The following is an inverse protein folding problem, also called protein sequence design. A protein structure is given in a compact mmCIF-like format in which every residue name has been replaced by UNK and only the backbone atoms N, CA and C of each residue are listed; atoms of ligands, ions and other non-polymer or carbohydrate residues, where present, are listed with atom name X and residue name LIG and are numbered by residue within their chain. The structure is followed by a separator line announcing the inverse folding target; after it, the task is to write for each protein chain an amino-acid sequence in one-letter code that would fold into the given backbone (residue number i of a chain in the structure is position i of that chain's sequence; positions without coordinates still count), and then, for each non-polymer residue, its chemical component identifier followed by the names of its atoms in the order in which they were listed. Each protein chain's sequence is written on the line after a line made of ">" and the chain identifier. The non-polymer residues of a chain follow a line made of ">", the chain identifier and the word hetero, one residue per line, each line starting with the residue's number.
data_IF_801576538451
#
_entry.id   IF_801576538451
#
_cell.length_a   1.000
_cell.length_b   1.000
_cell.length_c   1.000
_cell.angle_alpha   90.00
_cell.angle_beta   90.00
_cell.angle_gamma   90.00
#
_symmetry.space_group_name_H-M   'P 1'
#
loop_
_entity.id
_entity.type
_entity.pdbx_description
1 polymer ?
#
# COMPACT_ATOMS: atom_id res chain seq x y z
N UNK A 1 12.08 -3.19 15.77
CA UNK A 1 10.22 -3.22 15.00
C UNK A 1 11.12 -3.90 13.89
N UNK A 2 11.03 -5.30 13.93
CA UNK A 2 11.60 -6.11 12.64
C UNK A 2 10.14 -5.93 11.23
N UNK A 3 10.40 -4.86 10.36
CA UNK A 3 9.63 -4.32 9.58
C UNK A 3 9.58 -5.80 8.45
N UNK A 4 8.44 -6.42 8.71
CA UNK A 4 8.52 -7.83 7.29
C UNK A 4 8.35 -6.80 5.95
N UNK A 5 9.15 -6.41 5.02
CA UNK A 5 8.64 -6.04 3.13
C UNK A 5 8.31 -7.74 2.90
N UNK A 6 7.75 -7.57 1.93
CA UNK A 6 7.95 -9.11 1.13
C UNK A 6 8.92 -8.44 0.03
N UNK A 7 9.06 -9.88 -0.68
CA UNK A 7 10.45 -9.39 -1.25
C UNK A 7 10.16 -9.03 -2.58
N UNK A 8 11.15 -8.06 -3.00
CA UNK A 8 11.41 -6.91 -3.79
C UNK A 8 10.18 -6.81 -5.12
N UNK A 9 10.31 -8.68 -5.98
CA UNK A 9 9.78 -8.30 -6.85
C UNK A 9 8.24 -8.12 -6.79
N UNK A 10 7.86 -8.69 -5.61
CA UNK A 10 6.44 -8.93 -4.75
C UNK A 10 6.16 -7.68 -4.54
N UNK A 11 6.80 -6.57 -3.87
CA UNK A 11 6.36 -5.29 -3.42
C UNK A 11 6.44 -4.15 -4.68
N UNK A 12 7.27 -4.69 -5.77
CA UNK A 12 7.56 -4.12 -7.00
C UNK A 12 5.82 -4.62 -7.82
N UNK A 13 5.17 -5.35 -7.82
CA UNK A 13 4.24 -5.82 -8.56
C UNK A 13 3.07 -5.21 -7.34
N UNK A 14 2.71 -5.37 -6.63
CA UNK A 14 1.85 -4.51 -5.34
C UNK A 14 1.85 -2.63 -5.91
N UNK A 15 2.92 -2.41 -5.89
CA UNK A 15 3.15 -0.85 -5.89
C UNK A 15 2.52 -0.63 -7.78
N UNK A 16 3.32 -1.53 -8.41
CA UNK A 16 2.25 -1.34 -9.99
C UNK A 16 0.95 -1.26 -9.98
N UNK A 17 0.60 -2.52 -9.50
CA UNK A 17 -0.88 -2.82 -9.32
C UNK A 17 -1.70 -1.65 -8.87
N UNK A 18 -1.06 -0.83 -7.62
CA UNK A 18 -1.00 0.13 -7.00
C UNK A 18 -1.06 1.65 -8.05
N UNK A 19 -0.34 1.98 -8.91
CA UNK A 19 -0.51 2.97 -9.95
C UNK A 19 -1.29 2.36 -11.43
N UNK A 20 -1.44 1.61 -11.21
CA UNK A 20 -2.29 1.22 -12.98
C UNK A 20 -4.37 1.03 -12.20
N UNK A 21 -4.36 1.00 -11.21
CA UNK A 21 -5.57 0.76 -10.67
C UNK A 21 -6.54 1.71 -9.78
N UNK A 22 -5.07 2.48 -8.79
CA UNK A 22 -5.84 2.82 -7.54
C UNK A 22 -5.30 3.94 -7.49
N UNK A 23 -4.09 4.49 -8.09
CA UNK A 23 -3.20 5.95 -8.08
C UNK A 23 -4.24 6.73 -8.43
N UNK A 24 -5.08 6.87 -9.90
CA UNK A 24 -5.59 7.94 -10.43
C UNK A 24 -7.02 8.15 -9.56
N UNK A 25 -7.46 7.46 -8.36
CA UNK A 25 -8.98 7.70 -7.53
C UNK A 25 -8.25 8.73 -6.76
N UNK A 26 -7.27 8.91 -5.86
CA UNK A 26 -6.85 9.90 -4.83
C UNK A 26 -5.83 10.46 -5.03
N UNK A 27 -4.73 10.46 -6.51
CA UNK A 27 -3.85 11.15 -6.81
C UNK A 27 -2.69 11.48 -5.50
N UNK A 28 -2.51 10.81 -4.97
CA UNK A 28 -1.92 11.28 -3.57
C UNK A 28 -0.54 10.96 -3.49
N UNK A 29 -0.03 10.28 -4.19
CA UNK A 29 1.35 9.91 -4.84
C UNK A 29 1.98 10.96 -5.77
N UNK A 30 2.97 10.94 -6.08
CA UNK A 30 3.68 10.84 -6.90
C UNK A 30 4.52 10.16 -7.86
N UNK A 31 3.83 9.01 -8.49
CA UNK A 31 4.40 7.99 -8.92
C UNK A 31 5.75 7.82 -9.12
N UNK A 32 6.64 8.46 -10.10
CA UNK A 32 8.05 8.30 -10.10
C UNK A 32 9.23 8.78 -8.99
N UNK A 33 8.15 9.63 -7.84
CA UNK A 33 9.16 9.45 -6.15
C UNK A 33 8.92 8.44 -5.52
N UNK A 34 7.84 7.98 -6.06
CA UNK A 34 7.32 6.66 -5.06
C UNK A 34 7.89 5.32 -5.36
N UNK A 35 7.81 5.05 -6.55
CA UNK A 35 9.07 4.07 -7.31
C UNK A 35 10.45 4.53 -6.78
N UNK A 36 11.02 5.29 -6.72
CA UNK A 36 12.19 6.48 -6.21
C UNK A 36 12.11 5.47 -4.32
N UNK A 37 11.50 5.47 -3.69
CA UNK A 37 10.86 5.47 -1.98
C UNK A 37 11.44 3.76 -1.97
N UNK A 38 10.65 3.26 -3.10
CA UNK A 38 10.54 1.40 -3.01
C UNK A 38 12.03 0.99 -3.13
N UNK A 39 12.81 1.56 -4.45
CA UNK A 39 14.18 1.16 -4.51
C UNK A 39 14.90 1.46 -3.49
N UNK A 40 15.21 3.03 -2.81
CA UNK A 40 15.74 3.33 -1.54
C UNK A 40 15.58 2.46 -0.32
N UNK A 41 14.32 1.59 0.13
CA UNK A 41 14.13 0.92 0.61
C UNK A 41 14.56 -0.46 0.80
N UNK A 42 14.19 -0.98 -0.68
CA UNK A 42 15.12 -2.07 -0.49
C UNK A 42 16.49 -2.27 -0.80
N UNK A 43 16.97 -1.14 -1.29
CA UNK A 43 18.52 -0.85 -1.17
C UNK A 43 19.14 -0.87 0.38
N UNK A 44 18.52 -0.36 1.08
CA UNK A 44 19.03 0.23 2.35
C UNK A 44 18.85 -1.56 3.25
N UNK A 45 17.53 -2.03 2.69
CA UNK A 45 17.44 -3.57 3.25
C UNK A 45 18.54 -4.70 2.85
N UNK A 46 19.19 -4.32 1.58
CA UNK A 46 19.95 -5.19 1.28
C UNK A 46 21.33 -4.87 1.83
N UNK A 47 21.73 -3.76 2.01
CA UNK A 47 22.60 -3.17 3.06
C UNK A 47 22.75 -3.73 4.25
N UNK A 48 21.57 -4.39 4.70
CA UNK A 48 21.16 -4.30 6.45
C UNK A 48 20.86 -2.77 7.31
N UNK A 49 20.75 -1.76 6.89
CA UNK A 49 20.80 -0.11 6.93
C UNK A 49 19.03 -0.20 7.71
N UNK A 50 18.63 0.18 8.33
CA UNK A 50 17.31 0.79 8.81
C UNK A 50 16.48 1.50 7.76
N UNK A 51 15.68 1.32 7.39
CA UNK A 51 15.00 1.93 6.22
C UNK A 51 14.03 3.41 7.33
N UNK A 52 13.80 4.36 6.39
CA UNK A 52 13.25 5.41 6.89
C UNK A 52 11.38 4.91 6.95
N UNK A 53 11.63 5.06 8.54
CA UNK A 53 10.07 5.08 9.18
C UNK A 53 8.71 5.31 8.23
N UNK A 54 8.90 6.45 7.78
CA UNK A 54 7.75 6.99 6.86
C UNK A 54 7.41 6.45 5.10
N UNK A 55 8.83 6.28 4.88
CA UNK A 55 9.03 5.28 3.78
C UNK A 55 7.94 3.45 3.66
N UNK A 56 8.59 3.29 4.79
CA UNK A 56 8.46 1.90 4.77
C UNK A 56 6.01 2.13 5.07
N UNK A 57 5.78 3.25 5.85
CA UNK A 57 4.43 3.87 6.35
C UNK A 57 3.71 3.60 5.33
N UNK A 58 4.55 4.56 4.22
CA UNK A 58 4.09 4.51 2.84
C UNK A 58 3.76 3.19 2.01
N UNK A 59 4.36 2.94 2.11
CA UNK A 59 4.70 1.26 1.18
C UNK A 59 3.80 0.04 1.88
N UNK A 60 3.84 0.08 2.42
CA UNK A 60 3.03 -0.65 3.85
C UNK A 60 0.62 -0.22 3.08
N UNK A 61 0.89 1.10 3.36
CA UNK A 61 -0.30 1.31 2.84
C UNK A 61 -0.80 1.31 1.62
N UNK A 62 0.27 1.37 0.56
CA UNK A 62 0.22 0.98 -0.72
C UNK A 62 -0.37 -0.22 -0.87
N UNK A 63 0.29 -1.32 -0.08
CA UNK A 63 0.12 -2.97 -0.23
C UNK A 63 -0.76 -2.93 0.13
N UNK A 64 -1.55 -2.44 1.37
CA UNK A 64 -2.82 -2.76 2.00
C UNK A 64 -3.76 -2.26 0.99
N UNK A 65 -3.97 -0.93 0.59
CA UNK A 65 -4.90 -1.01 -0.09
C UNK A 65 -5.08 -1.71 -1.20
N UNK A 66 -3.93 -1.78 -2.16
CA UNK A 66 -3.75 -3.08 -3.51
C UNK A 66 -4.47 -4.31 -3.21
N UNK A 67 -3.78 -4.81 -2.14
CA UNK A 67 -4.24 -6.20 -1.50
C UNK A 67 -6.14 -6.23 -1.45
N UNK A 68 -6.49 -5.29 -0.59
CA UNK A 68 -7.76 -4.74 -0.32
C UNK A 68 -8.98 -4.79 -1.64
N UNK A 69 -8.16 -3.70 -2.47
CA UNK A 69 -8.83 -3.84 -3.89
C UNK A 69 -9.08 -4.40 -5.13
N UNK A 70 -7.87 -5.31 -5.24
CA UNK A 70 -7.77 -6.21 -6.30
C UNK A 70 -8.72 -7.18 -5.87
N UNK A 71 -8.91 -7.92 -7.16
CA UNK A 71 -9.80 -8.62 -6.92
C UNK A 71 -8.68 -10.09 -7.44
N UNK A 72 -9.29 -11.05 -6.64
CA UNK A 72 -8.45 -11.90 -6.61
C UNK A 72 -7.65 -12.84 -8.25
N UNK A 73 -8.89 -12.70 -9.51
CA UNK A 73 -8.47 -13.21 -10.63
C UNK A 73 -7.37 -12.14 -11.45
N UNK A 74 -7.65 -10.94 -10.95
CA UNK A 74 -6.36 -9.95 -11.42
C UNK A 74 -5.20 -10.22 -10.43
N UNK A 75 -5.45 -10.72 -9.33
CA UNK A 75 -4.26 -10.95 -7.95
C UNK A 75 -3.47 -11.93 -8.85
N UNK A 76 -2.84 -12.07 -10.13
CA UNK A 76 -2.01 -13.66 -10.53
C UNK A 76 -0.98 -13.99 -9.06
N UNK A 77 -1.11 -15.24 -9.15
CA UNK A 77 0.16 -16.09 -8.08
C UNK A 77 0.02 -15.53 -6.70
N UNK A 78 0.09 -14.13 -6.58
CA UNK A 78 0.85 -13.45 -5.21
C UNK A 78 -0.52 -13.89 -4.12
N UNK A 79 -1.26 -13.98 -4.15
CA UNK A 79 -2.57 -14.19 -2.56
C UNK A 79 -3.08 -15.78 -3.58
N UNK A 80 -3.61 -16.14 -2.91
CA UNK A 80 -4.07 -17.76 -2.74
C UNK A 80 -5.52 -17.61 -2.62
N UNK A 81 -5.87 -16.69 -2.69
CA UNK A 81 -7.34 -16.47 -2.55
C UNK A 81 -7.53 -14.82 -1.72
N UNK A 82 -9.10 -14.70 -2.24
CA UNK A 82 -9.38 -13.30 -1.84
C UNK A 82 -9.54 -13.09 -0.44
N UNK A 83 -9.83 -14.22 0.53
CA UNK A 83 -9.54 -14.03 2.36
C UNK A 83 -7.95 -13.95 2.62
N UNK A 84 -6.96 -14.22 1.95
CA UNK A 84 -5.98 -14.13 1.89
C UNK A 84 -5.21 -12.84 1.82
N UNK A 85 -5.42 -12.29 0.70
CA UNK A 85 -5.34 -10.92 0.41
C UNK A 85 -5.92 -9.84 1.18
N UNK A 86 -7.01 -10.07 1.74
CA UNK A 86 -7.93 -9.43 2.52
C UNK A 86 -6.94 -9.71 4.19
N UNK A 87 -6.67 -10.47 4.57
CA UNK A 87 -5.87 -10.95 5.96
C UNK A 87 -4.45 -9.93 5.23
N UNK A 88 -3.58 -10.08 4.34
CA UNK A 88 -2.77 -9.89 3.87
C UNK A 88 -2.60 -8.33 4.40
N UNK A 89 -3.64 -7.51 3.91
CA UNK A 89 -3.97 -5.99 3.60
C UNK A 89 -4.44 -5.53 5.13
N UNK A 90 -5.18 -6.50 6.32
CA UNK A 90 -5.08 -6.16 7.24
C UNK A 90 -3.76 -6.22 8.63
N UNK A 91 -3.01 -7.23 7.82
CA UNK A 91 -2.03 -7.06 8.35
C UNK A 91 -1.15 -5.83 8.20
N UNK A 92 -0.64 -5.36 6.96
CA UNK A 92 -0.32 -4.22 6.52
C UNK A 92 -0.97 -2.84 6.88
N UNK A 93 -1.92 -3.13 7.00
CA UNK A 93 -2.50 -1.76 7.80
C UNK A 93 -2.08 -1.56 8.78
N UNK A 94 -2.30 -2.44 9.80
CA UNK A 94 -1.89 -2.34 11.54
C UNK A 94 -0.37 -2.10 11.54
N UNK A 95 0.52 -2.45 10.82
CA UNK A 95 1.89 -1.81 10.63
C UNK A 95 2.37 -1.01 9.92
N UNK A 96 1.58 -0.36 8.93
CA UNK A 96 1.12 1.08 8.34
C UNK A 96 1.43 1.75 10.02
N UNK A 97 -0.07 1.59 10.81
CA UNK A 97 -0.03 2.65 11.74
C UNK A 97 0.21 2.62 12.88
N UNK A 98 0.95 1.24 13.17
CA UNK A 98 2.12 1.38 14.16
C UNK A 98 3.30 2.29 13.66
N UNK A 99 4.06 2.15 12.69
CA UNK A 99 4.84 2.64 11.67
C UNK A 99 4.32 4.24 12.01
N UNK A 100 3.33 4.63 11.63
CA UNK A 100 2.84 6.08 11.48
C UNK A 100 3.15 6.68 12.83
N UNK A 101 2.59 6.03 13.65
CA UNK A 101 1.90 6.58 15.15
C UNK A 101 3.51 6.53 15.80
N UNK A 102 4.60 6.01 15.57
CA UNK A 102 5.73 6.14 16.12
C UNK A 102 6.73 7.29 15.06
N UNK A 103 6.06 7.13 13.86
CA UNK A 103 7.01 9.08 13.15
C UNK A 103 6.36 9.79 13.53
N UNK A 104 5.16 9.82 14.22
CA UNK A 104 4.56 10.67 14.57
C UNK A 104 5.29 11.68 16.00
N UNK A 105 5.60 10.63 16.97
CA UNK A 105 6.11 10.99 17.76
C UNK A 105 7.93 11.44 17.88
N UNK A 106 8.18 10.41 16.87
CA UNK A 106 10.00 10.59 16.85
C UNK A 106 10.43 11.77 15.56
N UNK A 107 9.50 11.99 14.70
CA UNK A 107 10.15 12.74 13.77
C UNK A 107 9.62 14.10 13.91
N UNK A 108 9.75 15.17 12.66
CA UNK A 108 9.25 16.68 12.23
C UNK A 108 7.90 16.14 11.51
N UNK A 109 7.76 15.07 11.53
CA UNK A 109 6.69 14.77 10.24
C UNK A 109 6.83 15.00 8.25
N UNK A 110 6.91 13.87 8.13
CA UNK A 110 7.10 13.60 6.36
C UNK A 110 5.96 14.03 5.38
N UNK A 111 5.95 13.75 4.06
CA UNK A 111 5.00 14.06 3.24
C UNK A 111 4.59 12.92 2.60
N UNK A 112 5.30 11.92 3.04
CA UNK A 112 4.90 10.32 3.01
C UNK A 112 3.78 10.17 3.90
N UNK A 113 4.20 10.43 5.33
CA UNK A 113 3.39 10.07 6.70
C UNK A 113 2.09 10.68 5.97
N UNK A 114 1.47 11.25 5.43
CA UNK A 114 0.63 12.35 5.13
C UNK A 114 -0.29 11.19 4.24
N UNK A 115 1.02 11.25 2.53
CA UNK A 115 0.31 10.24 2.10
C UNK A 115 -0.09 8.48 2.41
N UNK A 116 1.04 8.15 3.17
CA UNK A 116 0.13 7.09 3.64
C UNK A 116 -1.39 7.05 4.58
N UNK A 117 -1.40 7.70 5.61
CA UNK A 117 -2.40 7.93 6.37
C UNK A 117 -3.80 8.57 5.33
N UNK A 118 -3.46 9.71 4.10
CA UNK A 118 -4.87 9.42 3.62
C UNK A 118 -5.04 8.28 2.41
N UNK A 119 -3.98 7.36 2.40
CA UNK A 119 -4.36 6.02 1.51
C UNK A 119 -5.20 5.22 2.42
N UNK A 120 -4.59 5.30 3.53
CA UNK A 120 -5.34 4.22 4.84
C UNK A 120 -6.81 5.04 5.17
N UNK A 121 -6.77 6.45 5.45
CA UNK A 121 -7.63 6.95 5.20
C UNK A 121 -9.10 6.32 4.26
N UNK A 122 -8.43 6.69 3.00
CA UNK A 122 -9.73 6.10 1.80
C UNK A 122 -9.87 4.80 1.55
N UNK A 123 -8.87 3.95 2.35
CA UNK A 123 -9.29 2.16 2.48
C UNK A 123 -10.13 2.16 3.86
N UNK A 124 -9.91 2.36 4.70
CA UNK A 124 -11.00 2.42 5.98
C UNK A 124 -12.68 2.96 5.29
N UNK A 125 -12.81 3.90 4.83
CA UNK A 125 -13.98 4.33 4.00
C UNK A 125 -14.52 3.52 2.76
N UNK A 126 -13.47 2.78 2.53
CA UNK A 126 -13.83 1.95 1.42
C UNK A 126 -14.03 0.35 2.20
N UNK A 127 -13.81 0.39 3.63
CA UNK A 127 -13.82 -0.95 4.08
C UNK A 127 -15.02 -1.12 4.92
N UNK A 128 -15.51 0.23 5.42
CA UNK A 128 -16.35 0.48 6.15
C UNK A 128 -17.84 1.07 5.37
N UNK A 129 -17.31 1.11 4.29
CA UNK A 129 -18.33 1.52 3.26
C UNK A 129 -17.96 1.14 1.93
N UNK A 130 -17.49 -0.11 1.72
CA UNK A 130 -17.42 -0.99 0.73
C UNK A 130 -19.06 -0.68 -0.27
N UNK A 131 -19.19 0.49 -0.46
CA UNK A 131 -20.66 0.19 -1.25
C UNK A 131 -20.63 -0.63 -2.57
N UNK A 132 -21.83 -1.61 -2.67
CA UNK A 132 -21.83 -2.15 -3.89
C UNK A 132 -21.50 -1.38 -5.23
N UNK A 133 -22.35 0.21 -5.59
CA UNK A 133 -21.62 1.02 -6.25
C UNK A 133 -19.78 1.15 -6.92
N UNK A 134 -19.02 1.33 -5.88
CA UNK A 134 -17.94 1.47 -6.07
C UNK A 134 -17.43 0.08 -6.85
N UNK A 135 -17.36 -0.96 -6.20
CA UNK A 135 -17.13 -2.18 -7.02
C UNK A 135 -18.05 -2.64 -8.17
N UNK A 136 -19.15 -2.28 -8.02
CA UNK A 136 -19.89 -1.98 -9.93
C UNK A 136 -19.34 -1.48 -10.92
N UNK A 137 -18.42 -0.07 -10.16
CA UNK A 137 -18.11 1.06 -11.01
C UNK A 137 -16.90 0.88 -11.87
N UNK A 138 -15.89 0.58 -10.83
CA UNK A 138 -14.59 -0.50 -10.96
C UNK A 138 -14.56 -1.66 -11.67
N UNK A 139 -15.68 -2.59 -11.99
CA UNK A 139 -16.00 -3.38 -13.12
C UNK A 139 -16.91 -2.85 -14.28
N UNK A 140 -16.66 -1.95 -14.75
CA UNK A 140 -17.19 -1.29 -16.07
C UNK A 140 -15.43 -0.64 -16.25
N UNK A 141 -15.03 0.06 -15.73
CA UNK A 141 -13.65 0.58 -16.31
C UNK A 141 -12.48 -0.60 -16.57
N UNK A 142 -12.57 -1.77 -15.91
CA UNK A 142 -11.64 -2.69 -16.45
C UNK A 142 -11.69 -3.48 -17.32
N UNK A 143 -13.11 -3.12 -18.29
CA UNK A 143 -13.47 -4.03 -19.42
C UNK A 143 -13.20 -3.50 -20.75
N UNK A 144 -12.94 -1.79 -20.71
CA UNK A 144 -12.64 -1.37 -21.99
C UNK A 144 -10.92 -1.49 -22.29
#
# INVERSE_FOLDING_TARGET
>A
MSIWLRPKNEATWLLERYTEYIAFVHHVVHIPSTRLVLEDAYGQLLFGLNVVPCHVALLLSIFATTAYILEPKTADSLFLNQANAISCAIVWTKAALDILEYSYRNTHGSIEDVQATIILLFMFFNVEGSSPRFRAMSSIISKE
#
